data_IF_277467750762
#
_entry.id   IF_277467750762
#
_cell.length_a   1.000
_cell.length_b   1.000
_cell.length_c   1.000
_cell.angle_alpha   90.00
_cell.angle_beta   90.00
_cell.angle_gamma   90.00
#
_symmetry.space_group_name_H-M   'P 1'
#
loop_
_entity.id
_entity.type
_entity.pdbx_description
1 polymer ?
#
# COMPACT_ATOMS: atom_id res chain seq x y z
N UNK A 1 -11.16 -10.40 -13.97
CA UNK A 1 -11.16 -9.10 -12.54
C UNK A 1 -10.24 -8.37 -11.62
N UNK A 2 -9.73 -7.63 -11.87
CA UNK A 2 -8.90 -7.50 -10.80
C UNK A 2 -9.90 -6.94 -9.60
N UNK A 3 -9.16 -7.43 -7.75
CA UNK A 3 -9.31 -7.35 -7.19
C UNK A 3 -9.10 -6.52 -6.21
N UNK A 4 -9.69 -5.43 -5.61
CA UNK A 4 -9.02 -4.39 -4.51
C UNK A 4 -9.16 -5.53 -3.24
N UNK A 5 -8.00 -4.83 -2.77
CA UNK A 5 -7.75 -5.26 -1.11
C UNK A 5 -9.01 -5.10 -0.40
N UNK A 6 -9.66 -5.99 0.15
CA UNK A 6 -11.24 -5.68 1.22
C UNK A 6 -10.46 -5.06 2.75
N UNK A 7 -9.41 -5.66 3.34
CA UNK A 7 -9.23 -4.90 4.74
C UNK A 7 -7.95 -3.87 4.32
N UNK A 8 -7.62 -3.09 5.49
CA UNK A 8 -6.73 -2.01 5.41
C UNK A 8 -5.26 -2.37 6.33
N UNK A 9 -4.31 -2.78 5.17
CA UNK A 9 -3.10 -3.37 5.66
C UNK A 9 -2.01 -2.62 6.16
N UNK A 10 -1.21 -2.72 6.76
CA UNK A 10 0.32 -1.83 7.31
C UNK A 10 1.13 -2.20 5.61
N UNK A 11 2.45 -1.92 6.03
CA UNK A 11 3.62 -1.79 4.92
C UNK A 11 3.85 -3.47 5.24
N UNK A 12 4.21 -3.74 6.58
CA UNK A 12 4.44 -4.97 6.28
C UNK A 12 3.92 -6.19 6.04
N UNK A 13 2.51 -5.69 6.49
CA UNK A 13 1.34 -6.61 5.81
C UNK A 13 1.44 -6.67 4.44
N UNK A 14 1.58 -5.93 3.81
CA UNK A 14 1.34 -5.49 1.80
C UNK A 14 2.44 -6.61 1.59
N UNK A 15 3.77 -6.37 2.30
CA UNK A 15 5.42 -6.88 1.77
C UNK A 15 4.76 -8.34 2.23
N UNK A 16 4.17 -8.60 3.26
CA UNK A 16 4.75 -10.11 3.41
C UNK A 16 3.46 -11.08 2.42
N UNK A 17 1.83 -10.16 1.96
CA UNK A 17 1.22 -10.51 0.89
C UNK A 17 1.90 -10.89 -0.02
N UNK A 18 3.21 -9.64 -0.53
CA UNK A 18 3.88 -9.80 -2.02
C UNK A 18 4.21 -11.43 -2.21
N UNK A 19 5.23 -11.67 -0.94
CA UNK A 19 5.91 -12.84 -0.81
C UNK A 19 4.94 -13.79 -1.18
N UNK A 20 3.49 -14.25 -0.29
CA UNK A 20 2.92 -15.42 -0.75
C UNK A 20 2.28 -15.81 -1.75
N UNK A 21 2.51 -14.80 -3.25
CA UNK A 21 2.58 -15.45 -4.56
C UNK A 21 3.78 -15.67 -5.35
N UNK A 22 4.88 -15.96 -4.38
CA UNK A 22 6.19 -16.21 -4.49
C UNK A 22 6.38 -17.63 -4.36
N UNK A 23 6.03 -17.93 -2.83
CA UNK A 23 6.05 -19.22 -2.20
C UNK A 23 5.05 -19.98 -1.99
N UNK A 24 3.69 -19.71 -2.49
CA UNK A 24 2.65 -20.45 -2.55
C UNK A 24 2.02 -20.35 -4.11
N UNK A 25 1.67 -21.67 -4.94
CA UNK A 25 1.00 -21.63 -5.65
C UNK A 25 -0.80 -22.04 -5.72
N UNK A 26 -0.73 -22.13 -4.21
CA UNK A 26 -1.81 -22.69 -3.65
C UNK A 26 -2.52 -22.05 -2.32
N UNK A 27 -3.82 -21.11 -2.90
CA UNK A 27 -4.55 -20.21 -2.02
C UNK A 27 -4.77 -20.84 -0.86
N UNK A 28 -5.23 -22.15 -0.34
CA UNK A 28 -5.59 -22.54 1.04
C UNK A 28 -3.97 -23.16 1.61
N UNK A 29 -3.30 -23.38 0.90
CA UNK A 29 -1.62 -23.70 1.20
C UNK A 29 -1.48 -22.23 2.11
N UNK A 30 -1.20 -21.39 1.27
CA UNK A 30 -0.94 -19.85 1.85
C UNK A 30 -1.37 -19.59 3.19
N UNK A 31 -3.01 -19.72 3.19
CA UNK A 31 -4.03 -19.56 4.40
C UNK A 31 -3.70 -20.42 5.56
N UNK A 32 -3.49 -21.35 5.77
CA UNK A 32 -3.07 -22.74 6.24
C UNK A 32 -1.46 -22.37 7.21
N UNK A 33 -0.64 -21.78 6.05
CA UNK A 33 0.99 -21.20 6.74
C UNK A 33 0.07 -20.08 7.77
N UNK A 34 -0.06 -18.85 6.99
CA UNK A 34 -0.66 -17.92 8.18
C UNK A 34 -1.12 -18.20 9.51
N UNK A 35 -2.27 -19.56 9.45
CA UNK A 35 -3.15 -19.53 10.44
C UNK A 35 -2.14 -20.85 11.48
N UNK A 36 -1.40 -21.79 10.78
CA UNK A 36 -0.65 -22.78 11.95
C UNK A 36 0.20 -21.76 12.40
N UNK A 37 1.31 -21.82 13.70
CA UNK A 37 1.84 -21.59 14.09
C UNK A 37 3.08 -22.64 14.09
N UNK A 38 4.15 -22.13 12.58
CA UNK A 38 5.07 -23.18 12.73
C UNK A 38 6.48 -22.20 13.53
N UNK A 39 7.14 -22.12 14.28
CA UNK A 39 8.67 -21.67 14.78
C UNK A 39 8.67 -20.46 15.01
N UNK A 40 9.80 -19.96 15.50
CA UNK A 40 10.04 -18.33 15.62
C UNK A 40 10.23 -18.16 14.47
N UNK A 41 10.63 -18.39 13.67
CA UNK A 41 11.43 -17.61 12.24
C UNK A 41 9.69 -17.89 11.14
N UNK A 42 9.23 -17.01 11.42
CA UNK A 42 7.71 -16.87 10.63
C UNK A 42 8.03 -15.83 9.69
N UNK A 43 7.74 -15.97 8.41
CA UNK A 43 7.54 -14.72 7.43
C UNK A 43 6.55 -14.15 7.42
N UNK A 44 5.86 -14.56 7.61
CA UNK A 44 3.95 -14.02 7.88
C UNK A 44 3.91 -13.74 9.06
N UNK A 45 4.27 -13.50 10.17
CA UNK A 45 4.13 -12.98 11.17
C UNK A 45 3.32 -11.60 11.48
N UNK A 46 3.17 -10.80 10.64
CA UNK A 46 2.48 -9.67 10.41
C UNK A 46 1.05 -10.09 9.97
N UNK A 47 1.03 -10.98 8.99
CA UNK A 47 -0.65 -11.39 8.38
C UNK A 47 -0.54 -12.62 9.17
N UNK A 48 -0.32 -13.40 10.56
CA UNK A 48 -0.63 -13.76 11.51
C UNK A 48 -1.30 -13.03 12.30
N UNK A 49 -0.28 -12.54 12.40
CA UNK A 49 -0.92 -11.04 13.92
C UNK A 49 -2.56 -10.45 13.54
N UNK A 50 -2.49 -10.12 12.02
CA UNK A 50 -3.65 -9.44 11.67
C UNK A 50 -4.54 -10.57 11.86
N UNK A 51 -4.53 -11.22 11.42
CA UNK A 51 -5.57 -12.82 11.50
C UNK A 51 -6.31 -12.64 12.76
N UNK A 52 -5.71 -12.99 13.78
CA UNK A 52 -5.85 -13.25 15.21
C UNK A 52 -6.56 -11.80 15.86
N UNK A 53 -6.05 -10.58 15.06
CA UNK A 53 -6.75 -9.21 15.61
C UNK A 53 -7.94 -8.88 15.09
N UNK A 54 -8.34 -9.30 13.52
CA UNK A 54 -9.07 -9.30 12.99
C UNK A 54 -10.37 -9.90 13.66
N UNK A 55 -11.73 -8.98 13.66
CA UNK A 55 -13.22 -9.35 13.79
C UNK A 55 -13.75 -10.75 12.58
N UNK A 56 -14.59 -11.77 13.51
CA UNK A 56 -15.47 -12.67 13.01
C UNK A 56 -15.75 -12.44 11.71
N UNK A 57 -16.68 -11.15 11.34
CA UNK A 57 -16.69 -10.60 10.05
C UNK A 57 -15.72 -10.43 8.98
N UNK A 58 -14.70 -9.87 9.43
CA UNK A 58 -13.87 -9.93 8.47
C UNK A 58 -12.82 -10.80 7.74
N UNK A 59 -13.08 -12.61 8.61
CA UNK A 59 -12.06 -13.26 8.50
C UNK A 59 -12.46 -13.89 6.76
N UNK A 60 -13.61 -13.54 6.37
CA UNK A 60 -13.99 -14.15 5.00
C UNK A 60 -13.01 -13.12 3.80
N UNK A 61 -13.29 -11.64 4.48
CA UNK A 61 -12.46 -11.04 3.66
C UNK A 61 -11.04 -11.19 3.80
N UNK A 62 -10.62 -11.48 4.56
CA UNK A 62 -8.83 -11.78 4.83
C UNK A 62 -8.58 -12.61 3.74
N UNK A 63 -9.59 -14.15 4.10
CA UNK A 63 -9.24 -15.07 3.10
C UNK A 63 -9.27 -14.82 2.06
N UNK A 64 -9.65 -13.92 1.26
CA UNK A 64 -10.71 -13.79 -0.11
C UNK A 64 -9.53 -12.78 -0.40
N UNK A 65 -8.90 -11.35 0.43
CA UNK A 65 -7.53 -11.11 0.17
C UNK A 65 -6.37 -11.79 -0.33
N UNK A 66 -5.89 -13.03 0.59
CA UNK A 66 -4.54 -13.48 0.07
C UNK A 66 -5.05 -14.57 -0.94
N UNK A 67 -6.35 -14.93 -1.17
CA UNK A 67 -6.63 -15.82 -2.40
C UNK A 67 -6.55 -15.01 -3.58
N UNK A 68 -6.91 -13.59 -3.95
CA UNK A 68 -6.53 -12.83 -5.03
C UNK A 68 -5.21 -12.46 -5.24
N UNK A 69 -4.61 -11.93 -4.30
CA UNK A 69 -3.15 -12.30 -3.81
C UNK A 69 -2.34 -13.15 -4.26
N UNK A 70 -2.58 -13.95 -4.30
CA UNK A 70 -1.84 -15.84 -4.89
C UNK A 70 -2.67 -15.83 -5.96
N UNK A 71 -3.56 -15.62 -6.17
CA UNK A 71 -4.03 -15.99 -7.30
C UNK A 71 -3.25 -14.70 -8.58
N UNK A 72 -2.86 -13.96 -7.98
CA UNK A 72 -2.57 -12.77 -8.93
C UNK A 72 -3.16 -11.99 -9.46
N UNK A 73 -4.61 -11.80 -8.89
CA UNK A 73 -5.65 -11.08 -9.13
C UNK A 73 -5.71 -9.59 -8.06
N UNK A 74 -5.41 -9.36 -7.25
CA UNK A 74 -5.29 -8.54 -6.19
C UNK A 74 -4.49 -7.21 -6.85
N UNK A 75 -5.22 -6.46 -6.58
CA UNK A 75 -4.53 -4.70 -7.13
C UNK A 75 -4.00 -4.45 -5.45
N UNK A 76 -2.83 -3.99 -5.47
CA UNK A 76 -1.90 -3.63 -3.79
C UNK A 76 -2.90 -2.46 -3.69
N UNK A 77 -2.95 -1.77 -2.82
CA UNK A 77 -2.80 -0.27 -2.87
C UNK A 77 -1.49 0.82 -3.29
N UNK A 78 -1.91 1.87 -3.85
CA UNK A 78 -0.69 2.28 -4.83
C UNK A 78 0.02 2.97 -3.95
N UNK A 79 1.22 2.93 -3.51
CA UNK A 79 2.21 4.07 -3.07
C UNK A 79 2.22 5.20 -3.33
N UNK A 80 1.55 6.61 -2.71
CA UNK A 80 1.14 7.78 -2.95
C UNK A 80 2.71 8.45 -1.87
N UNK A 81 2.58 9.21 -3.57
CA UNK A 81 3.37 10.22 -3.42
C UNK A 81 3.37 11.62 -3.29
N UNK A 82 4.43 12.80 -2.60
CA UNK A 82 4.36 13.93 -2.89
C UNK A 82 5.47 14.36 -3.57
N UNK A 83 5.57 15.53 -4.11
CA UNK A 83 6.63 16.24 -4.52
C UNK A 83 7.07 17.50 -3.73
N UNK A 84 8.44 17.02 -3.21
CA UNK A 84 8.85 17.87 -2.03
C UNK A 84 10.19 18.32 -3.09
N UNK A 85 10.81 19.57 -2.85
CA UNK A 85 12.26 20.64 -3.24
C UNK A 85 12.22 20.74 -2.34
N UNK A 86 13.61 19.84 -1.79
CA UNK A 86 14.00 19.66 -0.27
C UNK A 86 15.23 20.98 -0.44
N UNK A 87 15.70 21.47 -1.40
CA UNK A 87 16.13 22.95 -2.01
C UNK A 87 15.33 24.20 -0.84
N UNK A 88 14.22 24.16 -1.11
CA UNK A 88 13.71 25.25 -1.11
C UNK A 88 12.22 24.87 0.45
N UNK A 89 12.27 23.37 1.14
CA UNK A 89 11.36 23.21 1.98
C UNK A 89 10.14 23.28 1.20
N UNK A 90 9.56 23.10 -0.26
CA UNK A 90 8.20 22.98 -0.22
C UNK A 90 8.11 21.94 -1.15
N UNK A 91 6.58 22.08 -1.15
CA UNK A 91 5.71 21.13 -1.88
C UNK A 91 4.78 21.25 -2.91
N UNK A 92 3.85 20.47 -3.68
CA UNK A 92 2.64 20.58 -4.44
C UNK A 92 1.02 20.76 -3.42
N UNK A 93 0.92 21.31 -3.26
CA UNK A 93 -0.62 21.68 -2.77
C UNK A 93 -2.16 21.77 -4.23
N UNK A 94 -3.41 21.79 -3.12
CA UNK A 94 -4.12 21.89 -4.46
C UNK A 94 -4.31 23.66 -4.11
N UNK A 95 -4.88 24.27 -4.70
CA UNK A 95 -5.45 25.67 -4.21
C UNK A 95 -6.81 25.58 -5.10
N UNK A 96 -7.84 25.29 -3.75
CA UNK A 96 -9.27 24.89 -4.18
C UNK A 96 -10.04 26.11 -4.84
N UNK A 97 -9.42 27.13 -4.76
CA UNK A 97 -9.86 28.60 -4.87
C UNK A 97 -10.03 28.80 -6.54
N UNK A 98 -8.74 28.34 -6.96
CA UNK A 98 -8.60 28.49 -8.74
C UNK A 98 -8.58 27.01 -9.19
N UNK A 99 -8.45 26.01 -8.67
CA UNK A 99 -8.40 24.57 -9.06
C UNK A 99 -7.51 24.29 -9.91
N UNK A 100 -6.07 24.70 -9.22
CA UNK A 100 -4.83 24.51 -9.76
C UNK A 100 -4.01 23.83 -8.68
N UNK A 101 -2.89 22.95 -9.26
CA UNK A 101 -1.55 22.80 -8.44
C UNK A 101 -0.56 23.88 -8.16
N UNK A 102 -0.65 24.39 -7.07
CA UNK A 102 0.61 25.21 -6.44
C UNK A 102 1.90 24.87 -5.97
N UNK A 103 2.82 25.14 -5.66
CA UNK A 103 3.93 25.26 -4.86
C UNK A 103 3.80 25.72 -3.65
N UNK A 104 3.99 25.65 -2.92
CA UNK A 104 4.15 26.24 -1.43
C UNK A 104 5.15 25.66 -0.07
N UNK A 105 5.12 26.43 0.82
CA UNK A 105 6.12 25.70 2.05
C UNK A 105 5.62 24.29 2.38
N UNK A 106 6.53 23.30 2.97
CA UNK A 106 5.99 22.10 3.50
C UNK A 106 5.27 23.00 4.97
N UNK A 107 4.13 22.90 5.23
CA UNK A 107 3.62 23.51 6.46
C UNK A 107 2.27 23.00 6.70
N UNK A 108 1.35 23.43 7.57
CA UNK A 108 0.41 22.73 7.81
C UNK A 108 -0.47 22.23 7.23
N UNK A 109 -0.76 22.27 5.70
CA UNK A 109 -1.48 22.26 5.04
C UNK A 109 -0.97 20.72 4.44
N UNK A 110 -1.95 19.94 4.04
CA UNK A 110 -2.11 18.85 2.98
C UNK A 110 -1.14 18.62 2.00
N UNK A 111 -0.17 18.29 1.81
CA UNK A 111 0.29 18.11 0.14
C UNK A 111 -0.73 17.23 -0.60
N UNK A 112 -0.50 17.19 -1.85
CA UNK A 112 -1.31 16.54 -2.85
C UNK A 112 -0.73 15.62 -3.19
N UNK A 113 -1.34 14.19 -2.60
CA UNK A 113 -0.88 12.87 -2.84
C UNK A 113 -1.44 12.37 -4.39
N UNK A 114 -0.35 11.65 -5.03
CA UNK A 114 -0.75 10.79 -6.14
C UNK A 114 0.43 9.52 -6.35
N UNK A 115 0.05 8.79 -7.37
CA UNK A 115 1.25 8.18 -7.66
C UNK A 115 2.13 8.10 -8.24
N UNK A 116 3.00 7.73 -8.21
CA UNK A 116 4.59 8.32 -9.13
C UNK A 116 4.37 8.20 -10.84
N UNK A 117 3.49 7.17 -10.95
CA UNK A 117 2.81 7.72 -12.40
C UNK A 117 2.36 8.55 -12.80
N UNK A 118 1.09 9.31 -11.97
CA UNK A 118 0.88 10.19 -12.10
C UNK A 118 1.23 11.41 -12.04
N UNK A 119 2.26 11.90 -11.02
CA UNK A 119 3.30 12.91 -11.12
C UNK A 119 3.91 12.83 -12.21
N UNK A 120 4.62 12.05 -12.79
CA UNK A 120 5.36 11.83 -13.64
C UNK A 120 5.14 12.08 -15.06
N UNK A 121 3.46 12.09 -15.32
CA UNK A 121 2.20 12.48 -15.97
C UNK A 121 2.43 13.84 -16.59
N UNK A 122 2.44 14.50 -15.12
CA UNK A 122 2.24 16.21 -14.84
C UNK A 122 3.66 16.59 -15.50
N UNK A 123 4.65 15.96 -14.77
CA UNK A 123 5.88 16.73 -15.12
C UNK A 123 7.22 15.80 -14.93
N UNK A 124 7.80 14.93 -15.22
CA UNK A 124 8.67 14.03 -15.74
C UNK A 124 10.09 14.66 -14.37
N UNK A 125 9.98 15.77 -14.33
CA UNK A 125 11.20 16.78 -13.68
C UNK A 125 10.74 16.24 -11.82
N UNK A 126 9.41 15.29 -11.79
CA UNK A 126 9.42 15.28 -10.39
C UNK A 126 10.08 14.20 -9.84
N UNK A 127 10.34 13.09 -10.77
CA UNK A 127 11.01 12.23 -10.25
C UNK A 127 12.08 12.24 -9.09
N UNK A 128 13.07 12.94 -9.13
CA UNK A 128 14.21 13.44 -8.01
C UNK A 128 13.84 14.07 -6.47
N UNK A 129 12.51 14.20 -6.74
CA UNK A 129 11.55 15.23 -5.69
C UNK A 129 10.59 14.21 -5.10
N UNK A 130 10.46 12.89 -5.92
CA UNK A 130 9.44 12.41 -5.14
C UNK A 130 9.61 11.61 -3.90
N UNK A 131 9.11 11.80 -2.70
CA UNK A 131 9.07 11.49 -1.28
C UNK A 131 7.47 10.74 -1.03
N UNK A 132 7.74 9.23 -0.95
CA UNK A 132 6.66 8.35 -0.53
C UNK A 132 6.22 8.71 0.56
N UNK A 133 4.78 8.77 1.30
CA UNK A 133 4.05 9.43 2.62
C UNK A 133 2.91 8.81 2.73
N UNK A 134 2.23 8.00 1.95
CA UNK A 134 1.73 6.94 2.49
C UNK A 134 1.85 5.11 1.69
N UNK A 135 2.15 4.52 2.63
CA UNK A 135 2.16 2.84 1.97
C UNK A 135 0.88 2.62 2.14
#
# INVERSE_FOLDING_TARGET
MKYKLKLDYTEDELNELKELRKDYKSPINAIHQIIIVTSCDDPFRNLRAKYFAIGHEDEFDFMADINNVVMGTAIFPNKLYIVHDTNTNSVIYHDDINNKLIWAPLCFYRPVKRTKEEWLEINPAYEPMLEMVED
#
